data_IF_732343368573
#
_entry.id   IF_732343368573
#
_cell.length_a   1.000
_cell.length_b   1.000
_cell.length_c   1.000
_cell.angle_alpha   90.00
_cell.angle_beta   90.00
_cell.angle_gamma   90.00
#
_symmetry.space_group_name_H-M   'P 1'
#
loop_
_entity.id
_entity.type
_entity.pdbx_description
1 polymer ?
#
# COMPACT_ATOMS: atom_id res chain seq x y z
N UNK A 1 -2.17 -21.42 -7.53
CA UNK A 1 -2.88 -21.32 -8.29
C UNK A 1 -2.71 -21.63 -10.06
N UNK A 2 -1.57 -21.29 -10.58
CA UNK A 2 -1.50 -21.46 -11.98
C UNK A 2 -0.99 -23.15 -12.55
N UNK A 3 -0.59 -24.13 -11.34
CA UNK A 3 -0.43 -25.12 -11.85
C UNK A 3 -2.03 -25.89 -11.42
N UNK A 4 -2.90 -25.18 -10.97
CA UNK A 4 -4.03 -26.04 -10.86
C UNK A 4 -5.18 -25.29 -11.75
N UNK A 5 -4.78 -24.19 -12.56
CA UNK A 5 -5.22 -24.31 -14.18
C UNK A 5 -5.34 -24.91 -15.29
N UNK A 6 -3.65 -24.75 -14.91
CA UNK A 6 -3.14 -25.52 -15.98
C UNK A 6 -3.37 -27.37 -16.01
N UNK A 7 -3.64 -28.05 -15.03
CA UNK A 7 -4.10 -29.15 -14.79
C UNK A 7 -5.68 -29.47 -15.12
N UNK A 8 -6.43 -28.43 -15.44
CA UNK A 8 -7.96 -28.34 -15.62
C UNK A 8 -8.02 -28.24 -16.82
N UNK A 9 -6.96 -28.00 -17.93
CA UNK A 9 -6.71 -28.08 -19.62
C UNK A 9 -5.35 -28.56 -20.12
N UNK A 10 -5.50 -30.16 -19.57
CA UNK A 10 -3.59 -30.68 -19.62
C UNK A 10 -3.48 -30.75 -21.16
N UNK A 11 -4.37 -31.19 -22.63
CA UNK A 11 -4.25 -30.86 -23.69
C UNK A 11 -3.55 -29.65 -24.24
N UNK A 12 -3.66 -28.05 -23.69
CA UNK A 12 -3.57 -26.84 -23.96
C UNK A 12 -2.33 -26.53 -22.93
N UNK A 13 -1.13 -26.11 -23.70
CA UNK A 13 -0.60 -25.43 -22.73
C UNK A 13 -1.02 -24.17 -22.74
N UNK A 14 -0.92 -23.27 -21.71
CA UNK A 14 -1.17 -21.61 -21.05
C UNK A 14 0.07 -21.24 -20.52
N UNK A 15 -0.26 -20.41 -20.65
CA UNK A 15 1.39 -19.20 -20.46
C UNK A 15 0.71 -18.39 -19.18
N UNK A 16 1.53 -18.50 -18.07
CA UNK A 16 1.04 -17.38 -16.99
C UNK A 16 2.05 -16.51 -16.42
N UNK A 17 1.53 -15.33 -16.11
CA UNK A 17 2.32 -14.69 -15.23
C UNK A 17 1.83 -14.15 -14.16
N UNK A 18 2.79 -14.31 -13.08
CA UNK A 18 1.99 -13.95 -11.60
C UNK A 18 2.67 -12.59 -10.95
N UNK A 19 2.13 -11.35 -10.98
CA UNK A 19 2.51 -10.09 -10.67
C UNK A 19 1.76 -9.69 -9.51
N UNK A 20 2.73 -9.04 -8.10
CA UNK A 20 2.69 -8.60 -7.26
C UNK A 20 3.74 -7.10 -7.45
N UNK A 21 2.68 -5.82 -6.95
CA UNK A 21 3.53 -4.45 -6.22
C UNK A 21 5.12 -4.34 -7.28
N UNK A 22 5.61 -5.33 -7.91
CA UNK A 22 7.34 -5.16 -8.82
C UNK A 22 7.05 -5.00 -10.40
N UNK A 23 5.47 -5.05 -10.72
CA UNK A 23 5.54 -5.03 -12.83
C UNK A 23 5.01 -3.94 -12.62
N UNK A 24 5.09 -3.98 -14.01
CA UNK A 24 4.25 -2.45 -14.96
C UNK A 24 3.03 -2.90 -14.93
N UNK A 25 2.00 -3.17 -13.83
CA UNK A 25 0.77 -3.53 -13.54
C UNK A 25 -0.16 -2.69 -13.03
N UNK A 26 -1.21 -2.24 -13.44
CA UNK A 26 -2.34 -1.06 -12.69
C UNK A 26 -3.25 -1.87 -11.84
N UNK A 27 -2.21 -2.57 -10.79
CA UNK A 27 -3.20 -3.47 -10.13
C UNK A 27 -4.56 -3.11 -9.83
N UNK A 28 -4.48 -2.11 -8.77
CA UNK A 28 -5.73 -1.30 -8.60
C UNK A 28 -7.09 -1.21 -9.40
N UNK A 29 -6.39 -0.76 -10.45
CA UNK A 29 -7.51 -0.77 -12.07
C UNK A 29 -7.74 -2.11 -12.38
N UNK A 30 -7.02 -2.71 -12.46
CA UNK A 30 -7.39 -4.24 -13.05
C UNK A 30 -8.51 -4.59 -12.03
N UNK A 31 -8.00 -4.74 -10.69
CA UNK A 31 -9.06 -5.30 -9.95
C UNK A 31 -10.13 -4.61 -9.56
N UNK A 32 -10.39 -3.51 -9.82
CA UNK A 32 -11.38 -2.62 -9.97
C UNK A 32 -12.22 -3.21 -11.49
N UNK A 33 -11.70 -3.36 -12.68
CA UNK A 33 -12.25 -4.46 -13.58
C UNK A 33 -12.56 -5.48 -13.39
N UNK A 34 -12.40 -6.21 -12.49
CA UNK A 34 -12.65 -7.74 -12.34
C UNK A 34 -13.98 -7.78 -11.22
N UNK A 35 -14.19 -6.52 -10.70
CA UNK A 35 -15.40 -6.43 -9.53
C UNK A 35 -14.98 -6.65 -8.53
N UNK A 36 -13.26 -6.77 -7.78
CA UNK A 36 -12.99 -7.09 -6.59
C UNK A 36 -13.07 -5.67 -5.56
N UNK A 37 -13.89 -4.49 -6.27
CA UNK A 37 -13.97 -3.07 -5.56
C UNK A 37 -13.77 -1.70 -6.02
N UNK A 38 -14.16 -0.81 -5.84
CA UNK A 38 -14.12 0.22 -6.23
C UNK A 38 -12.91 1.52 -5.82
N UNK A 39 -12.77 2.53 -7.11
CA UNK A 39 -11.52 3.18 -6.36
C UNK A 39 -12.09 4.21 -5.29
N UNK A 40 -11.63 4.25 -4.15
CA UNK A 40 -12.32 5.30 -3.34
C UNK A 40 -11.22 6.83 -3.28
N UNK A 41 -12.13 7.92 -3.25
CA UNK A 41 -11.19 9.31 -3.24
C UNK A 41 -9.85 9.15 -2.57
N UNK A 42 -9.41 8.14 -2.17
CA UNK A 42 -8.03 8.11 -1.41
C UNK A 42 -7.40 7.23 -2.46
N UNK A 43 -7.60 7.06 -3.80
CA UNK A 43 -6.57 6.24 -4.88
C UNK A 43 -6.77 4.45 -4.56
N UNK A 44 -7.14 4.41 -3.33
CA UNK A 44 -6.60 2.95 -2.88
C UNK A 44 -8.03 2.28 -3.58
N UNK A 45 -7.65 1.03 -3.70
CA UNK A 45 -9.26 0.16 -3.85
C UNK A 45 -9.85 -0.24 -3.05
N UNK A 46 -11.44 -0.16 -2.32
CA UNK A 46 -12.36 -0.51 -1.49
C UNK A 46 -12.74 -1.66 -1.93
N UNK A 47 -13.14 -2.06 -0.99
CA UNK A 47 -14.46 -3.53 -1.26
C UNK A 47 -14.99 -3.24 -0.13
N UNK A 48 -17.19 -3.29 -0.48
CA UNK A 48 -17.68 -2.11 0.30
C UNK A 48 -17.81 -3.42 1.63
N UNK A 49 -17.58 -4.60 1.86
CA UNK A 49 -17.63 -5.34 2.90
C UNK A 49 -16.13 -5.88 3.43
N UNK A 50 -15.41 -5.51 3.36
CA UNK A 50 -13.90 -5.70 2.92
C UNK A 50 -13.78 -4.76 3.75
N UNK A 51 -13.44 -3.46 3.50
CA UNK A 51 -12.64 -2.09 3.84
C UNK A 51 -11.62 -2.13 2.58
N UNK A 52 -10.29 -1.82 3.11
CA UNK A 52 -8.93 -1.59 2.41
C UNK A 52 -7.73 -2.18 2.45
N UNK A 53 -8.25 -2.70 3.69
CA UNK A 53 -6.75 -3.28 4.09
C UNK A 53 -6.63 -4.58 3.93
N UNK A 54 -5.89 -5.26 2.38
CA UNK A 54 -5.66 -6.27 1.81
C UNK A 54 -4.71 -5.88 0.70
N UNK A 55 -4.25 -7.11 0.22
CA UNK A 55 -3.15 -7.18 -0.35
C UNK A 55 -3.98 -7.44 -1.87
N UNK A 56 -3.34 -7.04 -3.02
CA UNK A 56 -3.91 -7.52 -4.69
C UNK A 56 -2.50 -8.35 -5.09
N UNK A 57 -2.94 -9.08 -6.04
CA UNK A 57 -1.99 -9.96 -6.76
C UNK A 57 -2.98 -10.67 -8.16
N UNK A 58 -2.20 -10.42 -9.26
CA UNK A 58 -2.56 -10.79 -10.98
C UNK A 58 -1.90 -11.87 -11.18
N UNK A 59 -2.47 -13.26 -11.32
CA UNK A 59 -2.13 -13.83 -12.33
C UNK A 59 -2.29 -13.75 -13.90
N UNK A 60 -1.90 -13.17 -14.53
CA UNK A 60 -2.36 -13.13 -16.18
C UNK A 60 -2.44 -14.53 -16.78
N UNK A 61 -2.82 -14.70 -17.69
CA UNK A 61 -3.06 -16.23 -18.26
C UNK A 61 -3.16 -15.74 -19.80
N UNK A 62 -2.96 -16.67 -20.47
CA UNK A 62 -3.39 -16.89 -22.00
C UNK A 62 -4.69 -17.63 -22.37
N UNK A 63 -5.51 -18.39 -20.88
CA UNK A 63 -6.82 -18.89 -20.63
C UNK A 63 -7.98 -17.58 -21.25
N UNK A 64 -8.62 -18.06 -22.24
CA UNK A 64 -9.50 -16.91 -22.56
C UNK A 64 -11.10 -17.02 -21.04
N UNK A 65 -11.17 -16.41 -20.81
CA UNK A 65 -12.10 -16.16 -19.58
C UNK A 65 -13.22 -15.14 -19.83
N UNK A 66 -14.09 -15.19 -19.78
CA UNK A 66 -15.22 -14.30 -19.61
C UNK A 66 -14.91 -13.42 -18.49
N UNK A 67 -14.59 -11.85 -18.84
CA UNK A 67 -14.40 -11.18 -17.62
C UNK A 67 -15.89 -10.49 -16.83
N UNK A 68 -15.24 -10.49 -15.62
CA UNK A 68 -16.34 -9.96 -14.34
C UNK A 68 -17.08 -8.58 -14.85
N UNK A 69 -17.61 -8.45 -13.88
CA UNK A 69 -18.01 -6.66 -14.47
C UNK A 69 -17.23 -5.92 -13.07
N UNK A 70 -16.86 -4.64 -13.20
CA UNK A 70 -16.96 -3.58 -12.37
C UNK A 70 -17.85 -3.23 -11.33
N UNK A 71 -18.08 -3.30 -10.21
CA UNK A 71 -19.11 -2.89 -8.83
C UNK A 71 -19.91 -1.11 -10.12
N UNK A 72 -20.90 -1.47 -9.76
CA UNK A 72 -21.97 -0.03 -9.98
C UNK A 72 -22.14 0.70 -8.98
N UNK A 73 -21.51 2.19 -9.03
CA UNK A 73 -22.55 3.08 -8.29
C UNK A 73 -21.17 4.06 -7.55
N UNK A 74 -22.04 5.41 -6.89
CA UNK A 74 -21.36 6.50 -6.16
C UNK A 74 -21.12 5.67 -4.49
N UNK A 75 -19.77 4.84 -4.57
CA UNK A 75 -19.70 4.69 -2.82
C UNK A 75 -19.13 5.57 -2.25
N UNK A 76 -18.20 6.87 -2.54
CA UNK A 76 -17.54 7.58 -1.75
C UNK A 76 -18.86 8.79 -1.45
N UNK A 77 -20.00 9.02 -2.20
CA UNK A 77 -21.03 10.00 -2.53
C UNK A 77 -20.52 11.55 -1.96
N UNK A 78 -20.87 12.18 -1.16
CA UNK A 78 -20.24 13.38 -0.80
C UNK A 78 -19.29 13.15 0.25
N UNK A 79 -18.60 11.92 0.53
CA UNK A 79 -17.39 11.52 1.57
C UNK A 79 -16.17 12.48 1.41
N UNK A 80 -15.91 12.91 2.36
CA UNK A 80 -14.42 13.73 2.05
C UNK A 80 -13.26 13.25 3.30
N UNK A 81 -13.46 12.08 3.69
CA UNK A 81 -12.68 12.11 4.79
C UNK A 81 -11.36 11.73 4.75
N UNK A 82 -11.09 11.03 3.89
CA UNK A 82 -9.50 11.23 4.10
C UNK A 82 -8.56 11.79 3.21
N UNK A 83 -9.21 13.02 2.50
CA UNK A 83 -8.91 14.32 1.76
C UNK A 83 -8.29 14.90 3.14
N UNK A 84 -9.54 15.41 4.19
CA UNK A 84 -9.09 15.91 5.69
C UNK A 84 -8.15 15.79 6.18
N UNK A 85 -8.29 13.89 6.58
CA UNK A 85 -7.53 13.51 6.92
C UNK A 85 -5.54 12.90 6.21
N UNK A 86 -5.60 13.37 5.36
CA UNK A 86 -4.30 13.61 4.44
C UNK A 86 -3.42 14.69 4.62
N UNK A 87 -1.92 14.10 5.36
CA UNK A 87 -1.27 14.96 6.47
C UNK A 87 -0.61 16.29 5.22
N UNK A 88 -0.55 15.84 4.28
CA UNK A 88 0.17 17.19 3.08
C UNK A 88 -1.00 17.48 2.04
N UNK A 89 -2.01 17.03 2.43
CA UNK A 89 -2.53 17.62 1.67
C UNK A 89 -2.35 16.83 -0.22
N UNK A 90 -1.68 15.85 -0.22
CA UNK A 90 -1.58 14.57 -1.58
C UNK A 90 -2.90 14.64 -2.24
N UNK A 91 -4.16 14.28 -1.63
CA UNK A 91 -5.30 14.26 -2.16
C UNK A 91 -5.83 15.77 -2.33
N UNK A 92 -6.32 15.96 -3.81
CA UNK A 92 -7.17 16.58 -3.91
C UNK A 92 -8.39 17.16 -4.02
N UNK A 93 -9.18 18.16 -3.65
CA UNK A 93 -10.48 18.09 -3.05
C UNK A 93 -11.46 18.05 -4.49
N UNK A 94 -10.34 18.06 -5.86
CA UNK A 94 -10.80 18.03 -7.35
C UNK A 94 -10.36 16.38 -7.64
N UNK A 95 -9.77 15.84 -6.72
CA UNK A 95 -10.05 14.11 -6.83
C UNK A 95 -8.47 14.58 -7.84
N UNK A 96 -7.57 15.44 -7.53
CA UNK A 96 -6.20 15.36 -8.06
C UNK A 96 -5.39 14.14 -6.89
N UNK A 97 -4.69 13.71 -7.25
CA UNK A 97 -2.93 13.33 -6.14
C UNK A 97 -1.50 13.35 -6.88
N UNK A 98 -0.99 14.01 -5.90
CA UNK A 98 0.52 14.38 -6.02
C UNK A 98 0.70 13.82 -4.86
N UNK A 99 1.87 12.59 -5.21
CA UNK A 99 2.73 11.52 -4.67
C UNK A 99 3.91 12.57 -4.34
N UNK A 100 4.18 13.20 -4.46
CA UNK A 100 5.63 13.95 -3.99
C UNK A 100 4.89 15.02 -2.61
N UNK A 101 3.44 14.90 -2.43
CA UNK A 101 2.86 15.25 -1.12
C UNK A 101 3.24 13.96 -0.40
N UNK A 102 2.31 13.00 -0.85
CA UNK A 102 2.24 11.64 -0.11
C UNK A 102 3.22 11.29 0.97
N UNK A 103 3.01 11.20 2.54
CA UNK A 103 4.17 10.30 2.95
C UNK A 103 4.37 9.37 2.77
N UNK A 104 3.58 8.38 1.86
CA UNK A 104 3.99 7.11 1.85
C UNK A 104 4.70 6.86 0.61
N UNK A 105 4.55 7.53 -0.04
CA UNK A 105 6.27 8.25 -1.51
C UNK A 105 6.99 8.34 -0.50
N UNK A 106 7.32 9.81 -0.17
CA UNK A 106 8.33 10.32 0.92
C UNK A 106 8.97 9.70 1.70
N UNK A 107 8.16 8.62 1.63
CA UNK A 107 8.98 7.63 3.40
C UNK A 107 9.59 6.58 2.41
N UNK A 108 9.07 5.77 1.60
CA UNK A 108 9.26 4.49 0.90
C UNK A 108 10.27 5.24 -0.35
N UNK A 109 10.18 6.07 -1.34
CA UNK A 109 10.38 5.97 -2.65
C UNK A 109 11.32 6.93 -3.13
N UNK A 110 11.00 8.19 -2.15
CA UNK A 110 12.12 9.39 -2.67
C UNK A 110 13.31 9.18 -2.47
N UNK A 111 14.33 9.62 -3.26
CA UNK A 111 15.27 9.36 -3.30
C UNK A 111 16.12 10.52 -2.72
N UNK A 112 15.66 11.42 -2.86
CA UNK A 112 16.19 12.95 -2.76
C UNK A 112 16.33 13.46 -1.18
N UNK A 113 16.62 14.80 -1.31
CA UNK A 113 15.91 15.41 -0.07
C UNK A 113 14.20 15.97 0.10
N UNK A 114 14.16 15.66 1.17
CA UNK A 114 12.08 16.11 1.35
C UNK A 114 12.12 17.45 1.59
N UNK A 115 11.76 18.13 0.59
CA UNK A 115 11.01 19.25 1.42
C UNK A 115 10.92 19.73 2.08
N UNK A 116 11.94 20.96 3.15
CA UNK A 116 11.40 21.25 4.60
C UNK A 116 10.10 21.52 4.81
N UNK A 117 9.20 22.00 4.14
CA UNK A 117 8.21 22.14 4.37
C UNK A 117 7.34 21.10 4.51
N UNK A 118 7.07 20.01 3.64
CA UNK A 118 7.03 18.76 3.83
C UNK A 118 7.26 18.14 5.37
N UNK A 119 8.79 18.13 5.18
CA UNK A 119 9.31 17.37 6.50
C UNK A 119 9.03 17.64 7.96
N UNK A 120 8.38 18.92 8.48
CA UNK A 120 7.04 18.82 9.43
C UNK A 120 6.67 18.21 9.85
N UNK A 121 5.70 17.59 8.89
CA UNK A 121 4.59 16.84 9.13
C UNK A 121 5.07 15.23 8.92
N UNK A 122 6.23 14.84 8.57
CA UNK A 122 6.72 13.42 8.92
C UNK A 122 6.77 12.83 10.42
N UNK A 123 6.12 14.03 11.38
CA UNK A 123 6.70 13.29 12.74
C UNK A 123 5.85 12.15 13.08
N UNK A 124 6.75 11.46 13.32
CA UNK A 124 6.56 9.87 13.32
C UNK A 124 6.39 8.78 12.63
N UNK A 125 6.39 9.22 11.55
CA UNK A 125 6.51 8.21 10.16
C UNK A 125 8.00 7.85 9.88
N UNK A 126 7.81 6.65 10.12
CA UNK A 126 9.28 5.65 9.55
C UNK A 126 9.64 5.30 7.98
N UNK A 127 8.13 4.71 8.04
CA UNK A 127 7.65 4.00 6.39
C UNK A 127 6.31 3.97 6.47
N UNK A 128 5.61 3.95 5.00
CA UNK A 128 3.88 4.31 4.79
C UNK A 128 3.23 4.98 5.26
N UNK A 129 2.07 5.69 5.51
CA UNK A 129 1.48 6.06 5.40
C UNK A 129 -0.11 5.53 5.13
N UNK A 130 -0.75 5.54 6.63
CA UNK A 130 -2.22 5.00 6.67
C UNK A 130 -3.55 5.61 6.94
N UNK A 131 -3.34 6.79 6.95
CA UNK A 131 -4.57 7.84 7.00
C UNK A 131 -5.30 8.28 6.53
N UNK A 132 -4.99 8.80 5.17
CA UNK A 132 -6.14 7.98 4.09
C UNK A 132 -6.99 7.02 4.27
N UNK A 133 -6.45 5.78 4.56
CA UNK A 133 -7.44 4.29 4.61
C UNK A 133 -7.82 4.23 5.82
N UNK A 134 -7.22 4.45 6.66
CA UNK A 134 -8.02 4.57 8.28
C UNK A 134 -9.31 5.89 8.30
N UNK A 135 -9.19 6.69 8.09
CA UNK A 135 -10.07 7.32 7.64
C UNK A 135 -11.14 7.41 7.14
N UNK A 136 -11.05 6.02 6.14
CA UNK A 136 -12.13 5.74 4.88
C UNK A 136 -13.70 4.87 6.22
N UNK A 137 -14.90 4.96 5.62
CA UNK A 137 -15.98 4.64 6.45
C UNK A 137 -15.78 3.17 6.12
N UNK A 138 -15.37 2.69 4.88
CA UNK A 138 -15.19 1.40 4.73
C UNK A 138 -14.19 0.21 5.75
N UNK A 139 -12.97 0.97 5.40
CA UNK A 139 -12.00 0.02 6.47
C UNK A 139 -12.29 -0.04 7.91
N UNK A 140 -13.56 0.85 8.54
CA UNK A 140 -13.60 0.46 9.76
C UNK A 140 -14.89 -0.96 10.22
N UNK A 141 -15.00 -1.06 8.76
CA UNK A 141 -16.66 -2.04 8.85
C UNK A 141 -15.62 -3.46 8.73
N UNK A 142 -14.14 -3.74 7.82
CA UNK A 142 -13.64 -5.06 7.37
C UNK A 142 -13.41 -6.08 8.23
N UNK A 143 -13.70 -7.50 7.85
CA UNK A 143 -13.29 -8.17 8.99
C UNK A 143 -12.12 -7.92 9.63
N UNK A 144 -11.38 -8.69 10.87
CA UNK A 144 -10.14 -9.05 11.81
C UNK A 144 -9.58 -10.07 10.43
N UNK A 145 -8.19 -9.84 10.17
CA UNK A 145 -6.99 -10.34 9.40
C UNK A 145 -7.73 -11.90 9.91
N UNK A 146 -7.83 -12.94 8.95
CA UNK A 146 -8.07 -14.48 9.07
C UNK A 146 -6.32 -15.17 8.22
N UNK A 147 -5.68 -14.83 8.00
CA UNK A 147 -4.69 -15.06 7.13
C UNK A 147 -3.20 -15.58 8.07
N UNK A 148 -3.01 -16.50 8.62
CA UNK A 148 -1.99 -16.96 9.24
C UNK A 148 -0.66 -16.84 8.48
N UNK A 149 -0.24 -16.83 7.83
CA UNK A 149 0.85 -16.38 6.95
C UNK A 149 1.18 -14.91 7.32
N UNK A 150 0.31 -13.67 7.21
CA UNK A 150 0.48 -12.59 7.76
C UNK A 150 0.69 -12.21 9.11
N UNK A 151 1.62 -12.35 9.68
CA UNK A 151 1.65 -12.10 11.20
C UNK A 151 1.82 -11.15 11.71
N UNK A 152 1.48 -10.41 12.78
CA UNK A 152 2.06 -9.49 13.52
C UNK A 152 3.28 -9.37 14.26
N UNK A 153 3.94 -8.49 13.99
CA UNK A 153 5.20 -8.65 14.68
C UNK A 153 5.41 -7.00 15.92
N UNK A 154 5.04 -7.30 17.08
CA UNK A 154 4.38 -6.22 18.21
C UNK A 154 5.86 -5.82 18.19
N UNK A 155 7.31 -6.09 18.39
CA UNK A 155 8.20 -5.56 17.98
C UNK A 155 8.16 -4.64 17.33
N UNK A 156 8.12 -4.84 15.67
CA UNK A 156 8.30 -3.59 15.07
C UNK A 156 7.45 -2.39 15.26
N UNK A 157 6.24 -2.73 15.56
CA UNK A 157 5.37 -1.71 16.08
C UNK A 157 5.77 -0.69 17.07
N UNK A 158 6.92 -1.04 17.63
CA UNK A 158 7.42 -0.08 18.71
C UNK A 158 8.67 0.75 18.21
N UNK A 159 9.00 0.40 17.05
CA UNK A 159 10.33 0.98 16.41
C UNK A 159 10.25 2.57 16.56
N UNK A 160 11.22 2.74 16.94
CA UNK A 160 11.29 4.62 17.55
C UNK A 160 12.54 5.21 16.70
N UNK A 161 12.02 6.22 15.78
CA UNK A 161 13.36 7.15 15.63
C UNK A 161 14.41 7.64 16.27
N UNK A 162 14.34 7.98 17.48
CA UNK A 162 16.11 7.34 18.23
C UNK A 162 16.59 6.60 18.27
N UNK A 163 15.92 5.10 17.72
CA UNK A 163 16.95 3.54 17.95
C UNK A 163 17.19 3.87 16.35
N UNK A 164 16.39 3.51 15.34
CA UNK A 164 16.85 3.92 13.94
C UNK A 164 18.58 4.51 13.70
N UNK A 165 18.59 6.23 14.33
CA UNK A 165 19.37 6.92 14.18
C UNK A 165 20.47 6.23 13.91
N UNK A 166 20.89 5.20 15.23
CA UNK A 166 21.64 4.53 15.85
C UNK A 166 22.24 3.37 15.31
N UNK A 167 21.64 2.99 14.53
CA UNK A 167 21.55 2.02 13.86
C UNK A 167 22.59 1.99 12.83
N UNK A 168 23.69 0.65 12.99
CA UNK A 168 24.57 0.30 11.59
C UNK A 168 23.49 -1.11 10.68
N UNK A 169 24.72 -1.30 9.67
CA UNK A 169 23.90 -1.85 8.75
C UNK A 169 23.25 -3.43 9.25
N UNK A 170 23.86 -4.06 9.88
CA UNK A 170 23.77 -5.31 10.78
C UNK A 170 22.26 -5.51 11.52
N UNK A 171 22.07 -4.01 12.15
CA UNK A 171 21.04 -4.14 13.29
C UNK A 171 19.61 -3.87 11.97
N UNK A 172 19.65 -3.31 11.06
CA UNK A 172 18.81 -3.08 10.11
C UNK A 172 18.35 -4.13 9.32
N UNK A 173 19.36 -5.25 8.75
CA UNK A 173 19.57 -6.14 8.45
C UNK A 173 18.98 -7.21 9.61
N UNK A 174 19.12 -7.27 10.30
CA UNK A 174 18.13 -7.92 11.35
C UNK A 174 17.04 -7.93 11.96
N UNK A 175 16.69 -6.76 11.85
CA UNK A 175 15.42 -6.35 12.46
C UNK A 175 14.46 -6.29 11.08
N UNK A 176 15.35 -5.99 10.17
CA UNK A 176 13.98 -5.67 9.06
C UNK A 176 13.48 -6.54 8.10
N UNK A 177 14.81 -8.08 8.10
CA UNK A 177 14.55 -9.35 7.51
C UNK A 177 12.88 -10.08 7.55
N UNK A 178 12.70 -10.48 6.14
CA UNK A 178 11.32 -10.45 5.67
C UNK A 178 10.13 -9.10 6.06
N UNK A 179 10.45 -8.39 5.84
CA UNK A 179 9.70 -7.18 5.90
C UNK A 179 9.75 -6.66 4.69
N UNK A 180 8.72 -5.61 4.21
CA UNK A 180 8.83 -4.66 3.15
C UNK A 180 9.55 -3.13 4.19
N UNK A 181 10.18 -3.91 4.53
CA UNK A 181 10.79 -2.75 5.50
C UNK A 181 12.49 -2.37 4.84
N UNK A 182 12.64 -3.84 4.23
CA UNK A 182 13.58 -4.40 3.57
C UNK A 182 13.96 -3.00 2.01
N UNK A 183 12.54 -2.45 1.51
CA UNK A 183 12.65 -1.97 0.69
C UNK A 183 13.77 -0.37 0.40
N UNK A 184 13.07 0.19 1.64
CA UNK A 184 13.47 1.54 2.39
C UNK A 184 15.26 1.28 2.37
N UNK A 185 15.92 0.63 2.72
CA UNK A 185 17.32 0.33 3.67
C UNK A 185 17.56 1.31 4.29
N UNK A 186 18.48 1.25 5.05
CA UNK A 186 18.89 1.57 6.15
C UNK A 186 19.14 3.35 6.26
N UNK A 187 20.19 4.03 5.11
CA UNK A 187 20.24 5.73 4.67
C UNK A 187 18.78 5.81 4.45
N UNK A 188 17.79 5.88 3.86
CA UNK A 188 16.69 6.28 4.05
C UNK A 188 15.75 6.11 5.13
N UNK A 189 16.12 5.17 5.70
CA UNK A 189 14.91 4.92 6.95
C UNK A 189 15.72 6.05 8.34
N UNK A 190 17.12 5.98 8.18
CA UNK A 190 17.52 6.80 9.15
C UNK A 190 17.41 8.41 8.68
N UNK A 191 16.74 8.75 7.17
CA UNK A 191 16.80 10.10 6.60
C UNK A 191 15.40 10.43 7.37
N UNK A 192 14.36 9.06 6.99
CA UNK A 192 12.82 9.92 8.03
C UNK A 192 12.70 9.73 9.42
N UNK A 193 13.92 9.14 10.24
CA UNK A 193 13.71 9.39 11.65
C UNK A 193 14.28 10.54 11.94
N UNK A 194 15.40 11.41 11.19
CA UNK A 194 15.43 12.67 11.55
C UNK A 194 14.77 13.94 11.18
N UNK A 195 13.97 13.53 10.35
CA UNK A 195 12.97 14.48 10.09
C UNK A 195 11.78 14.16 10.95
N UNK A 196 11.46 12.99 11.64
CA UNK A 196 10.57 12.99 12.32
C UNK A 196 10.75 13.09 13.85
N UNK A 197 11.83 13.53 14.06
CA UNK A 197 12.27 13.88 15.53
C UNK A 197 12.29 15.79 15.64
N UNK A 198 12.49 16.31 14.13
CA UNK A 198 12.24 17.97 13.99
C UNK A 198 13.46 17.93 14.01
N UNK A 199 14.12 17.65 12.35
CA UNK A 199 15.44 17.88 12.43
C UNK A 199 15.33 18.91 11.05
#
# INVERSE_FOLDING_TARGET
LAGFIQSLCPDRPLKFKACVDAIPLAERVVAQRAGLGFIGRNHMLIHPELGGMFFLGELLTSLPLKPDKPLEGDFCGTCRRCIAACPNGALGADGSFDARRCLSYLTIEAADEIDPALANRLKGWLFGCDECLLACPFVRKGPPRNCCGLAFHPERARLGPADVQRWQQTDFEAYCKGSALERVGLSRLQRNARLSLGG
#
